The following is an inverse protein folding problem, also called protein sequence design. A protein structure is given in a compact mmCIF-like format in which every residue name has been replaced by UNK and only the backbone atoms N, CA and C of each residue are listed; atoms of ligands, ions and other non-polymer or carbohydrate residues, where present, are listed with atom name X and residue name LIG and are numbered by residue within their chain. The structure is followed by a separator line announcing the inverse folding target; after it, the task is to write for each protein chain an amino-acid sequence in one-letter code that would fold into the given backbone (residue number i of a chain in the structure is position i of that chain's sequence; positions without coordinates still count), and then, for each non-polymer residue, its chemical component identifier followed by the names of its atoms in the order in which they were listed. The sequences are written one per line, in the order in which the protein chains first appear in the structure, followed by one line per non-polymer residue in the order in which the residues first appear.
data_IF_373094409072
#
_entry.id   IF_373094409072
#
_cell.length_a   1.000
_cell.length_b   1.000
_cell.length_c   1.000
_cell.angle_alpha   90.00
_cell.angle_beta   90.00
_cell.angle_gamma   90.00
#
_symmetry.space_group_name_H-M   'P 1'
#
loop_
_entity.id
_entity.type
_entity.pdbx_description
1 polymer ?
#
# COMPACT_ATOMS: atom_id res chain seq x y z
N UNK A 1 -8.03 -28.67 -24.24
CA UNK A 1 -8.52 -28.50 -22.98
C UNK A 1 -7.46 -27.89 -22.58
N UNK A 2 -7.60 -26.62 -22.24
CA UNK A 2 -6.28 -25.33 -21.66
C UNK A 2 -6.54 -25.22 -20.47
N UNK A 3 -5.37 -26.26 -19.64
CA UNK A 3 -5.57 -25.69 -18.31
C UNK A 3 -5.08 -24.61 -17.57
N UNK A 4 -6.34 -24.07 -17.07
CA UNK A 4 -6.07 -22.65 -16.37
C UNK A 4 -5.29 -22.55 -15.32
N UNK A 5 -4.09 -22.28 -15.46
CA UNK A 5 -2.76 -22.43 -14.07
C UNK A 5 -2.71 -21.26 -13.43
N UNK A 6 -3.02 -21.48 -12.26
CA UNK A 6 -3.59 -20.92 -11.24
C UNK A 6 -2.45 -20.25 -10.99
N UNK A 7 -2.61 -18.64 -11.00
CA UNK A 7 -1.51 -18.26 -10.14
C UNK A 7 -1.29 -17.43 -8.42
N UNK A 8 -0.19 -17.84 -7.53
CA UNK A 8 -0.56 -17.72 -6.56
C UNK A 8 0.15 -16.16 -6.71
N UNK A 9 -0.43 -15.39 -5.91
CA UNK A 9 -0.03 -13.77 -5.32
C UNK A 9 0.29 -13.86 -3.92
N UNK A 10 1.54 -13.44 -3.47
CA UNK A 10 1.41 -13.00 -1.90
C UNK A 10 1.62 -11.36 -1.78
N UNK A 11 1.01 -11.00 -0.77
CA UNK A 11 0.67 -9.43 -0.37
C UNK A 11 0.53 -9.17 0.84
N UNK A 12 1.01 -7.97 1.10
CA UNK A 12 1.35 -6.50 2.44
C UNK A 12 0.67 -5.71 1.94
N UNK A 13 -0.40 -5.00 3.12
CA UNK A 13 -0.69 -3.62 2.91
C UNK A 13 -0.25 -3.07 4.30
N UNK A 14 -0.65 -1.62 4.14
CA UNK A 14 -0.27 -0.63 4.53
C UNK A 14 -1.71 0.46 4.75
N UNK A 15 -1.62 0.41 6.26
CA UNK A 15 -3.12 1.71 6.30
C UNK A 15 -3.31 2.61 7.35
N UNK A 16 -4.20 3.87 7.09
CA UNK A 16 -3.96 4.74 8.35
C UNK A 16 -4.35 4.01 9.62
N UNK A 17 -4.93 2.98 9.53
CA UNK A 17 -5.36 2.82 11.16
C UNK A 17 -5.98 1.33 11.10
N UNK A 18 -5.60 -0.15 12.26
CA UNK A 18 -5.96 -1.05 12.26
C UNK A 18 -7.68 -1.12 12.59
N UNK A 19 -8.53 -0.46 11.90
CA UNK A 19 -9.85 -0.61 12.01
C UNK A 19 -10.82 -0.43 10.80
N UNK A 20 -11.90 -0.93 10.80
CA UNK A 20 -12.91 -0.49 9.68
C UNK A 20 -12.92 0.78 8.97
N UNK A 21 -12.38 1.76 9.61
CA UNK A 21 -11.83 3.02 8.72
C UNK A 21 -10.72 3.58 8.49
N UNK A 22 -9.69 2.09 8.62
CA UNK A 22 -8.19 2.41 7.94
C UNK A 22 -8.57 2.75 6.51
N UNK A 23 -8.03 3.52 5.64
CA UNK A 23 -7.67 4.25 4.50
C UNK A 23 -6.39 3.19 3.57
N UNK A 24 -6.16 2.44 2.92
CA UNK A 24 -5.26 2.19 2.21
C UNK A 24 -4.30 3.19 1.97
N UNK A 25 -3.09 2.68 2.23
CA UNK A 25 -1.34 3.80 2.38
C UNK A 25 -0.90 3.19 1.15
N UNK A 26 -0.55 2.02 1.28
CA UNK A 26 0.08 0.74 0.07
C UNK A 26 -0.37 -0.49 -0.27
N UNK A 27 0.20 -0.98 -1.15
CA UNK A 27 -0.05 -2.41 -1.07
C UNK A 27 1.43 -2.86 -1.80
N UNK A 28 1.79 -3.97 -2.10
CA UNK A 28 2.78 -5.14 -2.43
C UNK A 28 2.17 -6.06 -2.92
N UNK A 29 2.57 -6.51 -3.94
CA UNK A 29 2.30 -8.24 -4.54
C UNK A 29 3.36 -8.96 -5.05
N UNK A 30 3.65 -10.13 -4.63
CA UNK A 30 4.55 -10.85 -5.43
C UNK A 30 3.80 -11.96 -6.22
N UNK A 31 4.26 -12.52 -7.17
CA UNK A 31 3.79 -13.54 -7.99
C UNK A 31 4.72 -14.65 -7.54
N UNK A 32 3.98 -16.16 -7.57
CA UNK A 32 4.69 -17.12 -7.63
C UNK A 32 5.63 -17.52 -8.50
N UNK A 33 5.99 -16.70 -9.71
CA UNK A 33 6.79 -16.83 -10.85
C UNK A 33 7.72 -15.69 -10.05
N UNK A 34 7.87 -14.63 -8.87
CA UNK A 34 8.77 -13.78 -8.83
C UNK A 34 8.63 -12.00 -9.41
N UNK A 35 7.08 -11.75 -10.16
CA UNK A 35 6.53 -10.77 -10.72
C UNK A 35 6.32 -9.71 -9.51
N UNK A 36 6.60 -8.89 -9.24
CA UNK A 36 6.65 -7.60 -8.21
C UNK A 36 5.66 -6.38 -8.91
N UNK A 37 4.24 -5.92 -8.15
CA UNK A 37 3.83 -4.80 -8.23
C UNK A 37 3.80 -4.02 -6.82
N UNK A 38 4.17 -2.63 -6.81
CA UNK A 38 3.92 -1.96 -5.82
C UNK A 38 3.15 -0.70 -6.13
N UNK A 39 2.54 -0.54 -5.12
CA UNK A 39 1.76 1.02 -5.66
C UNK A 39 1.50 2.11 -4.25
N UNK A 40 1.26 3.41 -4.31
CA UNK A 40 0.69 3.87 -3.51
C UNK A 40 -0.07 5.16 -3.47
N UNK A 41 -1.04 5.07 -2.75
CA UNK A 41 -2.50 5.54 -2.97
C UNK A 41 -2.08 7.26 -2.39
N UNK A 42 -2.90 8.15 -2.74
CA UNK A 42 -3.43 9.02 -3.10
C UNK A 42 -4.37 10.20 -2.76
N UNK A 43 -5.30 9.24 -2.25
CA UNK A 43 -6.70 9.38 -1.86
C UNK A 43 -6.92 9.07 -0.46
N UNK A 44 -5.51 9.26 0.62
CA UNK A 44 -5.80 9.06 2.04
C UNK A 44 -5.57 10.32 2.64
N UNK A 45 -5.84 11.08 3.87
CA UNK A 45 -5.65 11.96 4.79
C UNK A 45 -4.43 11.48 5.80
N UNK A 46 -3.14 12.00 5.77
CA UNK A 46 -2.26 11.78 6.91
C UNK A 46 -2.66 12.01 8.16
N UNK A 47 -3.33 13.34 8.14
CA UNK A 47 -4.42 13.51 9.52
C UNK A 47 -5.08 12.52 10.15
N UNK A 48 -5.47 11.22 9.29
CA UNK A 48 -5.98 10.38 9.95
C UNK A 48 -5.02 8.87 10.94
N UNK A 49 -3.95 9.26 10.33
CA UNK A 49 -2.77 8.46 11.02
C UNK A 49 -2.34 8.56 12.38
N UNK A 50 -2.02 7.71 13.28
CA UNK A 50 -1.39 8.31 14.19
C UNK A 50 0.46 7.86 14.03
N UNK A 51 0.97 8.67 15.44
CA UNK A 51 2.83 8.75 15.10
C UNK A 51 3.28 7.79 14.68
N UNK A 52 2.64 6.23 15.22
CA UNK A 52 3.50 5.43 15.10
C UNK A 52 3.37 4.54 13.23
N UNK A 53 1.87 5.04 12.65
CA UNK A 53 1.53 5.22 11.54
C UNK A 53 2.68 6.05 10.24
N UNK A 54 2.70 7.43 10.92
CA UNK A 54 3.87 8.49 10.28
C UNK A 54 5.26 8.12 10.40
N UNK A 55 5.47 7.64 11.57
CA UNK A 55 6.84 7.42 11.53
C UNK A 55 7.25 6.07 10.68
N UNK A 56 6.87 5.19 10.84
CA UNK A 56 6.76 4.00 10.46
C UNK A 56 6.14 3.27 9.28
N UNK A 57 5.34 3.97 8.27
CA UNK A 57 4.82 3.86 7.23
C UNK A 57 4.89 4.76 6.49
N UNK A 58 4.35 6.53 6.54
CA UNK A 58 4.43 7.45 6.10
C UNK A 58 5.60 8.06 5.29
N UNK A 59 6.62 7.59 6.43
CA UNK A 59 8.33 7.97 6.49
C UNK A 59 9.08 6.95 5.20
N UNK A 60 8.74 5.88 5.06
CA UNK A 60 9.19 5.44 3.92
C UNK A 60 8.52 5.03 2.65
N UNK A 61 7.37 5.94 2.47
CA UNK A 61 6.94 6.25 1.09
C UNK A 61 7.94 6.89 0.04
N UNK A 62 7.64 6.19 -1.03
CA UNK A 62 8.46 6.29 -2.06
C UNK A 62 8.32 7.51 -2.68
N UNK A 63 6.92 8.41 -2.88
CA UNK A 63 6.11 9.32 -3.76
C UNK A 63 5.81 10.22 -2.13
N UNK A 64 6.34 10.15 -1.25
CA UNK A 64 6.03 11.27 -0.40
C UNK A 64 5.94 12.52 -0.52
N UNK A 65 6.98 12.94 -1.06
CA UNK A 65 7.50 14.15 -1.51
C UNK A 65 6.34 14.95 -2.89
N UNK A 66 5.90 14.02 -3.41
CA UNK A 66 4.57 14.23 -4.56
C UNK A 66 3.24 14.38 -3.72
N UNK A 67 3.50 14.47 -2.70
CA UNK A 67 1.74 14.07 -1.88
C UNK A 67 1.50 15.95 -1.66
N UNK A 68 2.86 16.64 -1.22
CA UNK A 68 2.38 18.31 -0.82
C UNK A 68 1.99 18.85 -1.88
N UNK A 69 1.93 18.90 -3.42
CA UNK A 69 1.41 19.79 -4.36
C UNK A 69 0.14 19.70 -4.83
N UNK A 70 -0.99 19.03 -4.07
CA UNK A 70 -2.74 18.83 -4.36
C UNK A 70 -2.91 19.47 -2.68
N UNK A 71 -1.93 20.18 -1.68
CA UNK A 71 -2.80 20.98 -1.09
C UNK A 71 -2.95 22.41 -1.41
#
# INVERSE_FOLDING_TARGET
MTMIKQLRLYFDTEFTELSKKGELISLAFISENGEIFYAEFDDFYIENCNEWVIENVISNLLYKDMRDVHK
#
